data_IF_161879876608
#
_entry.id   IF_161879876608
#
_cell.length_a   1.000
_cell.length_b   1.000
_cell.length_c   1.000
_cell.angle_alpha   90.00
_cell.angle_beta   90.00
_cell.angle_gamma   90.00
#
_symmetry.space_group_name_H-M   'P 1'
#
loop_
_entity.id
_entity.type
_entity.pdbx_description
1 polymer ?
#
# COMPACT_ATOMS: atom_id res chain seq x y z
N UNK A 1 -11.59 -15.91 -0.15
CA UNK A 1 -10.50 -16.14 -0.02
C UNK A 1 -10.20 -15.34 -1.49
N UNK A 2 -8.97 -14.00 -1.50
CA UNK A 2 -8.39 -13.63 -2.70
C UNK A 2 -7.39 -14.64 -3.69
N UNK A 3 -8.10 -15.49 -4.53
CA UNK A 3 -6.53 -15.68 -5.35
C UNK A 3 -5.38 -15.30 -5.37
N UNK A 4 -4.08 -16.23 -5.47
CA UNK A 4 -2.86 -15.61 -5.60
C UNK A 4 -2.94 -15.24 -7.26
N UNK A 5 -2.09 -13.91 -7.10
CA UNK A 5 -1.91 -13.18 -8.32
C UNK A 5 -0.69 -12.19 -8.44
N UNK A 6 -0.26 -11.96 -9.69
CA UNK A 6 0.97 -10.55 -9.50
C UNK A 6 0.82 -9.83 -9.02
N UNK A 7 0.63 -8.66 -7.77
CA UNK A 7 0.63 -8.18 -7.40
C UNK A 7 1.35 -6.42 -7.36
N UNK A 8 1.04 -5.26 -7.41
CA UNK A 8 1.92 -4.28 -7.25
C UNK A 8 1.16 -3.13 -6.76
N UNK A 9 1.65 -2.19 -5.84
CA UNK A 9 1.53 -0.62 -5.83
C UNK A 9 1.33 0.06 -6.45
N UNK A 10 0.29 0.99 -6.53
CA UNK A 10 0.03 1.53 -7.94
C UNK A 10 0.19 3.31 -7.41
N UNK A 11 0.46 4.07 -7.63
CA UNK A 11 0.10 5.93 -7.85
C UNK A 11 0.86 5.92 -9.05
N UNK A 12 0.07 7.30 -10.17
CA UNK A 12 0.41 7.40 -11.29
C UNK A 12 1.25 8.93 -11.38
N UNK A 13 1.33 9.53 -10.22
CA UNK A 13 1.80 11.11 -10.24
C UNK A 13 3.47 11.10 -10.62
N UNK A 14 3.10 12.18 -11.46
CA UNK A 14 4.03 12.72 -12.47
C UNK A 14 4.89 13.93 -11.86
N UNK A 15 5.92 14.08 -12.62
CA UNK A 15 6.54 15.24 -12.06
C UNK A 15 5.57 16.63 -11.72
N UNK A 16 6.13 17.23 -10.72
CA UNK A 16 5.05 18.39 -10.50
C UNK A 16 3.76 17.88 -10.33
N UNK A 17 3.32 16.73 -10.02
CA UNK A 17 2.11 15.69 -9.44
C UNK A 17 1.71 15.50 -8.47
N UNK A 18 1.27 15.95 -7.16
CA UNK A 18 1.06 15.10 -6.12
C UNK A 18 -0.55 15.71 -5.11
N UNK A 19 -1.25 14.49 -4.74
CA UNK A 19 -2.55 14.56 -4.01
C UNK A 19 -2.24 15.82 -3.13
N UNK A 20 -0.82 16.34 -2.39
CA UNK A 20 -0.89 17.53 -1.88
C UNK A 20 -1.18 18.96 -2.26
N UNK A 21 -0.89 18.79 -3.97
CA UNK A 21 -0.53 20.09 -4.72
C UNK A 21 -2.23 19.90 -5.59
N UNK A 22 -3.31 18.64 -5.27
CA UNK A 22 -4.84 18.47 -5.63
C UNK A 22 -4.10 18.69 -7.27
N UNK A 23 -3.57 17.80 -7.65
CA UNK A 23 -2.94 17.79 -9.29
C UNK A 23 -2.20 16.30 -9.65
N UNK A 24 -3.84 15.72 -10.29
CA UNK A 24 -3.57 14.34 -10.43
C UNK A 24 -3.30 13.95 -11.98
N UNK A 25 -2.82 12.79 -11.75
CA UNK A 25 -2.64 12.19 -13.38
C UNK A 25 -3.95 12.55 -14.16
N UNK A 26 -3.30 12.50 -15.47
CA UNK A 26 -4.41 12.46 -16.64
C UNK A 26 -5.39 11.30 -17.13
N UNK A 27 -6.28 10.55 -17.32
CA UNK A 27 -6.64 10.04 -18.32
C UNK A 27 -5.73 9.14 -19.55
N UNK A 28 -5.30 10.15 -19.71
CA UNK A 28 -4.27 9.11 -21.19
C UNK A 28 -3.03 8.87 -19.97
N UNK A 29 -2.82 9.94 -18.73
CA UNK A 29 -1.58 9.38 -18.20
C UNK A 29 -1.67 7.89 -17.77
N UNK A 30 -2.67 7.67 -16.65
CA UNK A 30 -2.99 6.77 -16.18
C UNK A 30 -3.06 5.48 -17.19
N UNK A 31 -4.23 5.77 -18.18
CA UNK A 31 -4.04 4.59 -19.42
C UNK A 31 -2.76 4.09 -20.06
N UNK A 32 -1.83 4.95 -20.08
CA UNK A 32 -0.50 4.69 -20.43
C UNK A 32 0.07 3.22 -19.16
N UNK A 33 0.03 4.10 -18.08
CA UNK A 33 0.43 3.38 -16.98
C UNK A 33 -0.22 2.20 -16.63
N UNK A 34 -1.79 2.22 -17.02
CA UNK A 34 -2.38 1.03 -16.70
C UNK A 34 -2.20 -0.47 -18.13
N UNK A 35 -1.25 -0.05 -18.85
CA UNK A 35 -1.21 -0.64 -20.60
C UNK A 35 0.17 -1.39 -20.14
N UNK A 36 1.30 -0.20 -19.31
CA UNK A 36 2.41 -1.11 -18.67
C UNK A 36 2.20 -2.54 -17.84
N UNK A 37 1.60 -1.63 -16.97
CA UNK A 37 1.16 -3.00 -15.72
C UNK A 37 0.83 -3.78 -16.15
N UNK A 38 -0.80 -3.48 -16.88
CA UNK A 38 -1.34 -5.15 -17.16
C UNK A 38 -0.73 -6.39 -17.48
N UNK A 39 0.74 -6.19 -18.32
CA UNK A 39 1.03 -6.60 -19.16
C UNK A 39 1.90 -8.55 -18.10
N UNK A 40 1.75 -7.55 -16.86
CA UNK A 40 2.69 -8.32 -15.54
C UNK A 40 1.84 -8.50 -14.28
N UNK A 41 1.40 -7.69 -14.74
CA UNK A 41 0.45 -8.18 -12.86
C UNK A 41 -0.68 -7.91 -13.16
N UNK A 42 -1.35 -8.41 -12.70
CA UNK A 42 -3.41 -8.85 -12.26
C UNK A 42 -3.86 -8.16 -11.25
N UNK A 43 -2.98 -7.63 -10.58
CA UNK A 43 -3.55 -6.60 -8.94
C UNK A 43 -2.62 -5.20 -9.03
N UNK A 44 -3.81 -4.17 -8.67
CA UNK A 44 -3.23 -3.26 -8.29
C UNK A 44 -3.51 -2.47 -6.92
N UNK A 45 -3.14 -1.60 -5.77
CA UNK A 45 -3.34 -1.35 -5.07
C UNK A 45 -3.29 0.10 -5.23
N UNK A 46 -4.48 0.96 -4.37
CA UNK A 46 -4.48 2.52 -4.03
C UNK A 46 -4.99 2.51 -2.80
N UNK A 47 -4.54 3.80 -2.75
CA UNK A 47 -4.25 4.75 -0.50
C UNK A 47 -5.59 5.24 -0.80
N UNK A 48 -6.80 6.02 -1.59
CA UNK A 48 -7.45 7.07 -1.50
C UNK A 48 -8.27 6.82 -2.23
N UNK A 49 -9.54 7.66 -1.58
CA UNK A 49 -10.98 8.41 -3.19
C UNK A 49 -10.83 9.29 -3.37
N UNK A 50 -9.47 9.76 -3.96
CA UNK A 50 -9.66 11.10 -4.56
C UNK A 50 -9.36 11.25 -5.87
N UNK A 51 -9.13 12.00 -6.53
CA UNK A 51 -9.87 11.98 -8.09
C UNK A 51 -9.22 10.73 -9.16
N UNK A 52 -7.56 10.60 -8.49
CA UNK A 52 -6.82 9.89 -9.28
C UNK A 52 -7.22 8.11 -9.05
N UNK A 53 -7.66 7.49 -7.77
CA UNK A 53 -8.21 6.19 -7.79
C UNK A 53 -9.67 6.33 -8.77
N UNK A 54 -10.06 7.38 -8.69
CA UNK A 54 -11.75 7.33 -9.39
C UNK A 54 -11.05 7.36 -11.02
N UNK A 55 -10.30 7.90 -11.75
CA UNK A 55 -9.93 7.84 -12.71
C UNK A 55 -9.05 6.51 -13.31
N UNK A 56 -8.27 5.98 -12.33
CA UNK A 56 -7.92 4.80 -12.29
C UNK A 56 -9.35 3.85 -12.81
N UNK A 57 -10.56 3.69 -11.96
CA UNK A 57 -10.85 2.38 -11.45
C UNK A 57 -12.06 2.92 -13.10
N UNK A 58 -12.36 4.29 -13.53
CA UNK A 58 -13.05 4.81 -15.20
C UNK A 58 -11.99 4.18 -16.30
N UNK A 59 -10.58 4.70 -16.29
CA UNK A 59 -10.02 3.95 -17.24
C UNK A 59 -9.64 2.36 -17.52
N UNK A 60 -9.91 1.81 -16.21
CA UNK A 60 -9.69 -0.02 -16.50
C UNK A 60 -11.27 -0.49 -16.70
N UNK A 61 -12.26 0.32 -16.38
CA UNK A 61 -13.88 -0.14 -17.12
C UNK A 61 -13.86 0.05 -17.93
N UNK A 62 -13.87 1.25 -18.79
CA UNK A 62 -13.76 2.05 -20.23
C UNK A 62 -13.20 1.21 -21.17
N UNK A 63 -11.92 1.11 -20.72
CA UNK A 63 -10.43 0.31 -21.49
C UNK A 63 -10.43 -1.75 -21.50
N UNK A 64 -11.79 -2.08 -20.36
CA UNK A 64 -11.53 -3.32 -20.19
C UNK A 64 -10.18 -3.83 -19.93
N UNK A 65 -9.24 -2.90 -19.24
CA UNK A 65 -7.93 -3.28 -18.81
C UNK A 65 -8.13 -4.55 -17.78
N UNK A 66 -7.50 -5.62 -17.91
CA UNK A 66 -7.48 -6.98 -17.18
C UNK A 66 -6.54 -7.18 -15.75
N UNK A 67 -6.88 -5.51 -14.79
CA UNK A 67 -6.42 -5.21 -13.89
C UNK A 67 -7.81 -5.78 -12.71
N UNK A 68 -7.48 -5.98 -11.59
CA UNK A 68 -8.13 -6.12 -10.43
C UNK A 68 -7.52 -4.57 -9.32
N UNK A 69 -8.05 -3.92 -8.67
CA UNK A 69 -8.46 -3.02 -7.84
C UNK A 69 -8.26 -3.24 -6.02
N UNK A 70 -7.21 -3.29 -5.27
CA UNK A 70 -7.71 -3.34 -4.07
C UNK A 70 -7.68 -1.63 -4.01
N UNK A 71 -8.49 -0.97 -3.39
CA UNK A 71 -8.81 -0.03 -3.03
C UNK A 71 -9.07 0.70 -1.80
N UNK A 72 -8.09 1.56 -1.15
CA UNK A 72 -8.05 2.09 0.28
C UNK A 72 -8.53 3.40 0.83
N UNK A 73 -9.19 3.50 1.83
CA UNK A 73 -8.72 5.28 2.25
C UNK A 73 -7.66 5.41 3.07
N UNK A 74 -7.46 6.60 3.19
CA UNK A 74 -6.48 7.27 4.46
C UNK A 74 -6.94 7.97 5.41
N UNK A 75 -7.30 7.48 6.75
CA UNK A 75 -8.17 8.14 7.55
C UNK A 75 -7.22 8.71 8.41
N UNK A 76 -8.12 10.28 8.24
CA UNK A 76 -7.47 11.25 9.13
C UNK A 76 -7.62 11.04 11.12
N UNK A 77 -6.26 11.45 11.33
CA UNK A 77 -6.17 11.12 13.18
C UNK A 77 -6.93 11.21 13.46
N UNK A 78 -7.26 10.15 14.25
CA UNK A 78 -8.11 10.43 15.77
C UNK A 78 -7.63 10.44 17.22
N UNK A 79 -6.15 10.26 17.35
CA UNK A 79 -5.30 10.75 18.14
C UNK A 79 -4.16 11.62 17.95
N UNK A 80 -3.99 13.09 18.23
CA UNK A 80 -2.62 13.47 18.70
C UNK A 80 -1.10 12.49 18.88
N UNK A 81 -0.28 12.32 17.99
CA UNK A 81 0.64 12.17 18.19
C UNK A 81 1.60 12.98 18.37
N UNK A 82 2.32 13.75 19.62
CA UNK A 82 3.32 14.24 19.69
C UNK A 82 4.84 14.06 19.35
N UNK A 83 4.72 12.63 19.03
CA UNK A 83 6.53 11.94 18.85
C UNK A 83 6.89 11.60 17.74
N UNK A 84 5.59 11.93 16.58
CA UNK A 84 5.89 11.56 15.31
C UNK A 84 6.31 12.66 14.48
N UNK A 85 7.18 12.52 13.78
CA UNK A 85 8.78 13.08 13.26
C UNK A 85 8.20 13.41 11.70
N UNK A 86 7.15 13.67 11.77
CA UNK A 86 5.95 13.77 10.37
C UNK A 86 4.93 15.07 10.42
N UNK A 87 5.00 15.16 12.27
CA UNK A 87 3.35 15.95 12.41
C UNK A 87 2.76 14.98 13.10
N UNK A 88 1.16 15.14 12.84
CA UNK A 88 0.24 14.66 13.50
C UNK A 88 -0.37 15.29 15.24
N UNK A 89 0.02 16.50 15.72
CA UNK A 89 -0.90 16.95 16.04
C UNK A 89 -1.96 17.35 15.81
N UNK A 90 -2.98 16.80 16.45
CA UNK A 90 -4.49 17.58 16.44
C UNK A 90 -4.82 17.84 17.47
N UNK A 91 -5.82 19.16 17.54
CA UNK A 91 -6.64 19.86 18.50
C UNK A 91 -7.76 18.68 18.92
N UNK A 92 -8.99 18.84 19.86
CA UNK A 92 -10.03 18.10 20.10
C UNK A 92 -10.61 18.45 19.22
N UNK A 93 -11.02 19.82 18.17
CA UNK A 93 -11.78 20.53 17.76
C UNK A 93 -11.65 19.26 16.00
N UNK A 94 -10.16 19.24 15.58
CA UNK A 94 -10.05 18.55 14.47
C UNK A 94 -10.22 17.02 14.36
N UNK A 95 -9.83 17.12 15.80
CA UNK A 95 -10.13 15.20 16.35
C UNK A 95 -11.77 15.25 15.88
N UNK A 96 -12.60 15.54 16.52
CA UNK A 96 -14.46 15.73 16.13
C UNK A 96 -14.53 16.01 14.63
N UNK A 97 -13.88 16.90 14.04
CA UNK A 97 -13.84 16.56 12.08
C UNK A 97 -13.36 15.40 11.97
N UNK A 98 -11.91 15.19 11.71
CA UNK A 98 -11.70 13.94 11.32
C UNK A 98 -12.62 12.50 11.28
N UNK A 99 -13.46 12.81 12.24
CA UNK A 99 -14.54 11.19 12.70
C UNK A 99 -15.22 11.18 11.36
N UNK A 100 -15.72 12.53 11.79
CA UNK A 100 -16.99 12.64 10.54
C UNK A 100 -16.41 12.60 8.92
N UNK A 101 -15.16 13.10 9.08
CA UNK A 101 -14.86 12.77 7.69
C UNK A 101 -13.82 11.60 7.01
N UNK A 102 -13.45 10.53 8.26
CA UNK A 102 -13.08 9.36 8.19
C UNK A 102 -14.59 8.45 7.74
N UNK A 103 -15.68 8.64 8.48
CA UNK A 103 -16.93 7.62 7.64
C UNK A 103 -17.55 8.65 6.83
N UNK A 104 -17.22 9.69 5.86
CA UNK A 104 -17.45 9.96 4.84
C UNK A 104 -16.74 9.07 3.58
N UNK A 105 -15.21 9.00 3.88
CA UNK A 105 -14.24 8.70 3.08
C UNK A 105 -14.85 6.86 2.79
N UNK A 106 -15.74 6.42 4.32
CA UNK A 106 -15.92 4.98 4.16
C UNK A 106 -16.81 4.94 3.31
N UNK A 107 -18.05 5.65 3.30
CA UNK A 107 -19.32 5.64 2.45
C UNK A 107 -19.14 5.95 0.89
N UNK A 108 -17.88 6.69 0.38
CA UNK A 108 -16.98 6.97 -0.93
C UNK A 108 -16.36 5.98 -1.47
N UNK A 109 -15.55 4.88 -0.35
CA UNK A 109 -15.36 3.56 -0.84
C UNK A 109 -15.98 2.98 -1.05
N UNK A 110 -17.04 3.07 -0.25
CA UNK A 110 -18.08 1.67 -0.70
C UNK A 110 -18.78 1.81 -1.73
N UNK A 111 -18.96 3.22 -1.87
CA UNK A 111 -19.89 3.92 -3.69
C UNK A 111 -18.85 3.21 -4.50
N UNK A 112 -17.41 3.51 -4.63
CA UNK A 112 -16.65 3.02 -5.25
C UNK A 112 -16.53 1.47 -6.16
N UNK A 113 -16.35 0.78 -4.61
CA UNK A 113 -16.77 -1.04 -4.61
C UNK A 113 -18.00 -1.70 -4.99
N UNK A 114 -18.98 -0.70 -5.07
CA UNK A 114 -20.67 -1.22 -5.27
C UNK A 114 -20.57 -0.52 -7.04
N UNK A 115 -20.02 0.73 -7.61
CA UNK A 115 -20.25 0.96 -8.88
C UNK A 115 -18.91 0.16 -9.66
N UNK A 116 -17.81 -0.39 -8.99
CA UNK A 116 -17.12 -0.48 -10.04
C UNK A 116 -16.70 -2.45 -9.40
N UNK A 117 -17.97 -3.49 -8.92
CA UNK A 117 -17.79 -4.31 -8.50
C UNK A 117 -17.06 -5.71 -9.33
N UNK A 118 -16.77 -5.44 -10.48
CA UNK A 118 -16.07 -6.11 -11.60
C UNK A 118 -14.88 -5.83 -11.46
N UNK A 119 -14.37 -4.75 -11.08
CA UNK A 119 -12.92 -4.42 -10.78
C UNK A 119 -12.55 -4.02 -9.84
N UNK A 120 -13.05 -4.29 -8.61
CA UNK A 120 -12.46 -3.94 -6.76
C UNK A 120 -12.61 -5.53 -6.46
N UNK A 121 -11.81 -5.57 -6.17
CA UNK A 121 -10.83 -7.03 -5.15
C UNK A 121 -11.48 -6.95 -4.05
N UNK A 122 -10.65 -5.81 -3.25
CA UNK A 122 -10.83 -5.71 -1.90
C UNK A 122 -10.38 -4.25 -1.55
N UNK A 123 -10.99 -3.99 -0.63
CA UNK A 123 -11.07 -2.74 0.40
C UNK A 123 -10.72 -2.60 1.86
N UNK A 124 -9.47 -1.53 2.09
CA UNK A 124 -8.70 -1.45 2.90
C UNK A 124 -9.65 0.01 3.73
N UNK A 125 -9.58 0.03 5.06
CA UNK A 125 -10.07 0.85 5.65
C UNK A 125 -9.05 2.06 6.49
N UNK A 126 -8.01 1.38 6.26
CA UNK A 126 -6.68 2.47 6.55
C UNK A 126 -5.21 1.78 5.81
N UNK A 127 -4.35 2.58 6.39
CA UNK A 127 -2.83 2.41 5.68
C UNK A 127 -2.07 2.79 7.10
N UNK A 128 -1.19 1.95 7.81
CA UNK A 128 -0.61 2.19 9.21
C UNK A 128 -0.69 3.02 10.13
N UNK A 129 -2.27 3.44 10.16
CA UNK A 129 -2.73 4.49 11.33
C UNK A 129 -2.82 4.02 12.36
N UNK A 130 -1.88 2.62 13.14
CA UNK A 130 -1.66 2.00 14.43
C UNK A 130 -0.59 2.04 14.69
N UNK A 131 0.50 2.12 14.02
CA UNK A 131 1.46 2.40 14.06
C UNK A 131 2.83 3.72 14.83
N UNK A 132 3.31 3.58 15.47
CA UNK A 132 3.52 4.40 16.40
C UNK A 132 4.42 5.81 15.60
N UNK A 133 4.83 5.60 14.56
CA UNK A 133 5.66 6.94 13.73
C UNK A 133 4.31 7.40 12.61
N UNK A 134 3.34 6.81 12.68
CA UNK A 134 2.24 7.71 11.72
C UNK A 134 1.53 9.29 12.10
N UNK A 135 1.60 9.77 11.51
CA UNK A 135 0.74 11.24 12.05
C UNK A 135 -0.38 11.50 11.88
N UNK A 136 -1.47 10.47 11.39
CA UNK A 136 -2.50 10.11 11.27
C UNK A 136 -3.18 8.83 12.25
N UNK A 137 -2.49 9.08 13.67
CA UNK A 137 -2.85 8.03 14.63
C UNK A 137 -4.41 7.75 14.77
N UNK A 138 -4.56 6.28 14.83
CA UNK A 138 -6.06 6.19 15.04
C UNK A 138 -6.26 4.90 16.23
N UNK A 139 -7.53 4.84 17.27
CA UNK A 139 -7.22 4.06 18.17
C UNK A 139 -7.65 2.44 17.02
N UNK A 140 -6.84 1.19 17.83
CA UNK A 140 -7.27 0.33 17.33
C UNK A 140 -9.15 -0.14 17.46
N UNK A 141 -9.44 -0.02 18.43
CA UNK A 141 -11.12 -0.01 18.28
C UNK A 141 -11.95 0.69 17.56
N UNK A 142 -11.33 1.73 17.20
CA UNK A 142 -11.82 2.91 15.64
C UNK A 142 -11.42 2.14 14.77
N UNK A 143 -10.62 1.61 14.30
CA UNK A 143 -10.23 0.97 12.99
C UNK A 143 -10.96 -0.34 12.91
N UNK A 144 -11.41 -0.92 14.20
CA UNK A 144 -12.26 -2.59 14.17
C UNK A 144 -13.43 -1.88 14.05
N UNK A 145 -14.11 -0.83 14.37
CA UNK A 145 -15.24 0.19 14.01
C UNK A 145 -15.84 0.17 12.52
N UNK A 146 -14.53 0.53 12.18
CA UNK A 146 -14.56 1.16 10.41
C UNK A 146 -14.78 -0.10 9.84
N UNK A 147 -13.75 -1.44 9.84
CA UNK A 147 -14.20 -2.50 9.14
C UNK A 147 -15.47 -2.98 9.29
N UNK A 148 -16.12 -3.18 10.65
CA UNK A 148 -17.29 -3.36 10.78
C UNK A 148 -18.55 -2.52 9.65
N UNK A 149 -18.41 -1.40 9.67
CA UNK A 149 -18.88 -0.20 9.30
C UNK A 149 -19.41 -0.55 7.64
N UNK A 150 -18.21 -0.60 7.13
CA UNK A 150 -17.96 -0.90 5.82
C UNK A 150 -18.53 -1.86 5.17
N UNK A 151 -18.27 -2.84 6.05
CA UNK A 151 -19.15 -4.45 5.99
C UNK A 151 -20.25 -4.24 5.52
N UNK A 152 -21.42 -3.20 6.10
CA UNK A 152 -22.31 -3.29 6.05
C UNK A 152 -22.73 -2.63 5.18
N UNK A 153 -21.70 -2.03 3.86
CA UNK A 153 -22.03 -1.11 2.69
C UNK A 153 -21.32 -1.57 1.32
N UNK A 154 -20.76 -2.80 1.68
CA UNK A 154 -20.08 -3.29 0.58
C UNK A 154 -19.91 -4.82 0.68
N UNK A 155 -20.09 -5.63 -0.46
CA UNK A 155 -19.86 -6.94 -0.17
C UNK A 155 -18.40 -7.33 -0.42
N UNK A 156 -17.23 -6.64 -1.03
CA UNK A 156 -16.00 -6.66 -1.52
C UNK A 156 -15.25 -7.41 -0.28
N UNK A 157 -14.30 -8.19 -0.01
CA UNK A 157 -13.61 -8.66 0.90
C UNK A 157 -12.86 -7.07 1.73
N UNK A 158 -12.71 -6.86 3.05
CA UNK A 158 -12.69 -5.65 3.98
C UNK A 158 -11.30 -6.08 4.89
N UNK A 159 -10.16 -5.28 4.29
CA UNK A 159 -9.07 -5.52 5.27
C UNK A 159 -8.34 -4.00 6.59
N UNK A 160 -7.49 -4.10 6.96
CA UNK A 160 -6.79 -3.06 7.14
C UNK A 160 -5.36 -3.25 7.04
N UNK A 161 -4.78 -2.31 6.01
CA UNK A 161 -3.08 -2.56 5.97
C UNK A 161 -2.41 -2.06 6.71
N UNK A 162 -1.47 -2.98 7.45
CA UNK A 162 -0.45 -2.86 8.75
C UNK A 162 0.76 -3.38 8.56
N UNK A 163 1.75 -2.59 9.14
CA UNK A 163 2.91 -3.25 9.74
C UNK A 163 2.58 -4.98 10.24
N UNK A 164 3.94 -5.77 9.76
CA UNK A 164 3.62 -7.21 10.28
C UNK A 164 4.11 -7.50 11.42
N UNK A 165 4.37 -6.22 12.37
CA UNK A 165 5.05 -6.13 13.53
C UNK A 165 3.43 -5.76 14.22
N UNK A 166 3.09 -4.74 14.10
CA UNK A 166 1.92 -4.18 14.58
C UNK A 166 0.58 -5.17 14.76
N UNK A 167 0.54 -5.91 13.44
CA UNK A 167 -0.33 -7.06 13.75
C UNK A 167 -0.23 -8.44 14.91
N UNK A 168 1.16 -8.27 15.30
CA UNK A 168 1.45 -9.09 16.28
C UNK A 168 1.48 -8.37 17.47
N UNK A 169 1.92 -7.15 17.83
CA UNK A 169 1.52 -6.54 18.99
C UNK A 169 0.45 -6.21 19.18
N UNK A 170 -0.69 -5.48 17.89
CA UNK A 170 -1.67 -4.48 18.30
C UNK A 170 -3.14 -5.37 17.78
N UNK A 171 -2.91 -5.95 16.53
CA UNK A 171 -3.59 -6.44 15.48
C UNK A 171 -5.32 -7.24 15.92
N UNK A 172 -5.08 -7.43 17.34
CA UNK A 172 -5.50 -8.88 17.72
C UNK A 172 -7.46 -8.70 17.72
N UNK A 173 -7.88 -6.96 17.87
CA UNK A 173 -9.22 -6.70 17.84
C UNK A 173 -9.65 -6.72 16.40
N UNK A 174 -8.67 -5.66 15.66
CA UNK A 174 -9.06 -5.68 13.85
C UNK A 174 -9.26 -6.94 13.58
N UNK A 175 -8.56 -7.93 13.78
CA UNK A 175 -8.46 -9.20 12.79
C UNK A 175 -9.67 -9.58 13.15
N UNK A 176 -10.42 -9.43 14.11
CA UNK A 176 -11.72 -9.98 14.43
C UNK A 176 -12.78 -9.63 13.01
N UNK A 177 -12.95 -8.43 12.62
CA UNK A 177 -13.65 -7.34 11.96
C UNK A 177 -13.36 -7.79 10.22
N UNK A 178 -12.24 -7.56 10.33
CA UNK A 178 -11.17 -8.05 8.61
C UNK A 178 -11.69 -9.22 8.29
N UNK A 179 -11.86 -9.42 6.72
CA UNK A 179 -11.97 -10.64 6.12
C UNK A 179 -10.82 -11.35 6.25
N UNK A 180 -9.57 -10.63 5.33
CA UNK A 180 -8.15 -11.64 5.61
C UNK A 180 -7.41 -10.46 6.42
N UNK A 181 -6.12 -10.97 6.61
CA UNK A 181 -4.82 -10.26 6.99
C UNK A 181 -4.18 -9.28 6.31
N UNK A 182 -3.61 -8.35 6.24
CA UNK A 182 -2.95 -7.23 5.26
C UNK A 182 -1.70 -6.64 5.82
N UNK A 183 -0.39 -7.38 5.91
CA UNK A 183 0.68 -7.05 6.38
C UNK A 183 1.90 -6.15 5.75
N UNK A 184 2.49 -5.61 5.86
CA UNK A 184 3.65 -4.47 5.49
C UNK A 184 4.89 -5.13 6.00
N UNK A 185 5.80 -5.51 5.11
CA UNK A 185 7.25 -5.58 5.47
C UNK A 185 7.84 -5.27 4.83
N UNK A 186 9.17 -4.30 5.57
CA UNK A 186 9.96 -3.16 5.02
C UNK A 186 11.33 -3.88 5.72
N UNK A 187 12.40 -5.41 5.36
CA UNK A 187 13.77 -4.97 6.04
C UNK A 187 14.36 -3.81 5.72
N UNK A 188 14.37 -3.22 4.60
CA UNK A 188 15.65 -2.06 4.66
C UNK A 188 15.29 -0.44 5.60
N UNK A 189 13.94 -0.41 5.27
CA UNK A 189 13.60 0.48 6.63
C UNK A 189 14.01 0.04 8.43
N UNK A 190 14.23 -0.95 8.88
CA UNK A 190 14.56 -1.91 10.14
C UNK A 190 16.31 -1.80 9.67
N UNK A 191 16.81 -1.13 9.02
CA UNK A 191 18.59 -1.07 8.52
C UNK A 191 18.48 -2.93 8.32
N UNK A 192 17.93 -3.53 8.34
CA UNK A 192 18.30 -5.04 7.74
C UNK A 192 18.85 -5.28 6.57
N UNK A 193 20.54 -5.66 6.95
CA UNK A 193 20.92 -6.18 5.35
C UNK A 193 20.73 -7.13 4.38
N UNK A 194 20.53 -7.22 3.26
CA UNK A 194 20.35 -7.92 2.04
C UNK A 194 20.10 -9.27 2.54
N UNK A 195 21.23 -9.44 2.87
CA UNK A 195 21.55 -10.92 3.24
C UNK A 195 20.53 -11.66 4.08
N UNK A 196 19.70 -11.11 4.97
CA UNK A 196 18.78 -10.84 6.16
C UNK A 196 17.87 -11.05 5.65
N UNK A 197 17.25 -10.34 4.81
CA UNK A 197 15.85 -9.80 4.24
C UNK A 197 14.85 -10.97 4.26
N UNK A 198 15.55 -11.63 3.17
CA UNK A 198 14.61 -12.81 2.98
C UNK A 198 14.14 -13.51 4.57
N UNK A 199 14.70 -13.74 5.32
CA UNK A 199 14.67 -14.54 6.60
C UNK A 199 13.42 -13.74 7.17
N UNK A 200 14.18 -12.24 7.53
CA UNK A 200 12.82 -11.27 7.93
C UNK A 200 11.34 -11.21 7.58
N UNK A 201 11.54 -10.70 6.36
CA UNK A 201 10.21 -11.40 5.42
C UNK A 201 9.08 -12.52 5.39
N UNK A 202 9.96 -13.55 5.59
CA UNK A 202 9.52 -14.68 5.60
C UNK A 202 8.84 -15.07 6.80
N UNK A 203 9.67 -15.09 7.50
CA UNK A 203 9.09 -14.95 9.18
C UNK A 203 8.25 -13.89 9.64
N UNK A 204 7.96 -12.44 9.09
CA UNK A 204 6.66 -11.67 9.33
C UNK A 204 5.71 -12.48 8.61
N UNK A 205 5.58 -13.13 7.61
CA UNK A 205 4.38 -14.23 7.15
C UNK A 205 4.11 -15.16 8.32
N UNK A 206 4.94 -15.98 8.44
CA UNK A 206 4.68 -17.00 9.58
C UNK A 206 3.82 -16.81 10.92
N UNK A 207 5.07 -15.93 11.41
CA UNK A 207 4.07 -15.07 12.55
C UNK A 207 2.86 -14.74 12.65
N UNK A 208 2.58 -14.11 11.69
CA UNK A 208 1.34 -13.72 11.45
C UNK A 208 0.32 -14.95 11.15
N UNK A 209 0.89 -15.44 10.69
CA UNK A 209 -0.26 -16.86 9.67
C UNK A 209 -0.51 -17.59 11.06
N UNK A 210 0.80 -17.38 11.95
CA UNK A 210 0.50 -18.56 12.98
C UNK A 210 -0.46 -18.29 14.03
N UNK A 211 -0.35 -16.48 14.38
CA UNK A 211 -1.57 -15.58 15.44
C UNK A 211 -2.68 -15.42 14.50
N UNK A 212 -3.13 -15.44 13.07
CA UNK A 212 -4.20 -15.71 12.60
C UNK A 212 -4.69 -16.88 11.67
N UNK A 213 -4.51 -18.03 12.14
CA UNK A 213 -4.37 -19.61 11.41
C UNK A 213 -5.62 -19.44 10.44
N UNK A 214 -7.03 -18.92 10.94
CA UNK A 214 -7.75 -19.01 10.11
C UNK A 214 -8.60 -17.56 9.07
N UNK A 215 -7.26 -16.91 8.83
CA UNK A 215 -7.60 -15.80 7.61
C UNK A 215 -6.19 -15.87 6.91
N UNK A 216 -6.70 -15.73 5.39
CA UNK A 216 -5.55 -15.07 4.88
C UNK A 216 -4.86 -14.16 5.08
N UNK A 217 -3.24 -14.65 4.49
CA UNK A 217 -2.59 -13.64 5.14
C UNK A 217 -2.06 -13.04 3.45
N UNK A 218 -1.87 -11.44 3.33
CA UNK A 218 -1.79 -11.13 1.94
C UNK A 218 -0.41 -9.92 2.52
N UNK A 219 0.82 -9.78 1.69
CA UNK A 219 1.30 -8.65 1.83
C UNK A 219 0.81 -7.40 1.17
N UNK A 220 0.20 -6.72 1.26
CA UNK A 220 -0.30 -5.56 0.53
C UNK A 220 0.84 -4.46 0.23
N UNK A 221 2.15 -4.17 1.17
CA UNK A 221 3.33 -3.53 0.98
C UNK A 221 4.33 -4.91 0.66
N UNK A 222 5.60 -4.16 -0.11
CA UNK A 222 7.13 -5.01 0.26
C UNK A 222 7.64 -4.57 -0.63
N UNK A 223 8.83 -4.11 -0.06
CA UNK A 223 10.15 -3.53 -1.45
C UNK A 223 10.78 -3.27 -0.82
N UNK A 224 12.07 -2.82 -1.52
CA UNK A 224 13.11 -2.13 -1.20
C UNK A 224 13.85 -1.15 -2.26
N UNK A 225 14.32 -0.20 -1.27
CA UNK A 225 14.27 1.49 -1.95
C UNK A 225 15.45 1.10 -2.89
N UNK A 226 15.65 1.86 -4.49
CA UNK A 226 17.22 2.01 -4.76
C UNK A 226 18.32 2.74 -4.60
N UNK A 227 17.79 3.78 -3.32
CA UNK A 227 18.22 5.24 -3.57
C UNK A 227 17.65 5.62 -1.89
N UNK A 228 18.93 6.05 -0.96
CA UNK A 228 18.39 6.74 0.29
C UNK A 228 19.18 7.73 0.74
N UNK A 229 19.01 8.38 1.47
CA UNK A 229 19.69 9.65 3.00
C UNK A 229 19.98 8.44 3.81
N UNK A 230 20.51 9.48 4.88
CA UNK A 230 21.27 8.53 6.03
C UNK A 230 19.76 8.42 7.34
N UNK A 231 18.84 8.56 6.72
CA UNK A 231 17.48 7.25 7.19
C UNK A 231 17.84 5.87 7.25
N UNK A 232 18.60 5.50 6.27
CA UNK A 232 18.80 4.34 5.93
C UNK A 232 19.93 3.54 5.81
N UNK A 233 20.87 2.47 5.44
CA UNK A 233 21.84 2.28 4.78
C UNK A 233 22.51 2.32 3.70
N UNK A 234 22.67 3.21 3.21
CA UNK A 234 22.88 3.98 2.17
C UNK A 234 23.63 2.79 0.78
N UNK A 235 24.76 2.02 1.36
CA UNK A 235 25.20 1.04 0.84
C UNK A 235 24.41 0.13 0.36
N UNK A 236 23.49 -0.67 1.12
CA UNK A 236 22.32 -0.99 0.54
C UNK A 236 20.78 -0.87 -0.20
N UNK A 237 21.14 0.39 -0.10
CA UNK A 237 19.87 0.91 -1.45
C UNK A 237 20.68 1.26 -2.55
N UNK A 238 19.87 -0.14 -3.52
CA UNK A 238 20.98 0.45 -5.29
C UNK A 238 19.64 -0.58 -5.81
N UNK A 239 20.11 -0.71 -7.07
CA UNK A 239 18.74 -1.40 -8.10
C UNK A 239 19.39 -3.09 -8.00
N UNK A 240 20.72 -3.30 -7.73
CA UNK A 240 21.36 -4.48 -7.51
C UNK A 240 20.42 -5.34 -6.69
N UNK A 241 20.59 -4.64 -5.57
CA UNK A 241 19.95 -5.14 -4.31
C UNK A 241 18.47 -5.05 -4.31
N UNK A 242 17.45 -4.19 -4.84
CA UNK A 242 16.32 -4.56 -5.42
C UNK A 242 15.91 -5.27 -6.03
N UNK A 243 16.63 -5.60 -6.85
CA UNK A 243 16.63 -7.39 -7.85
C UNK A 243 16.77 -8.36 -7.53
N UNK A 244 17.66 -8.37 -6.27
CA UNK A 244 18.38 -9.59 -5.62
C UNK A 244 16.85 -9.79 -4.41
N UNK A 245 16.45 -8.49 -3.77
CA UNK A 245 15.18 -9.11 -2.79
C UNK A 245 14.16 -9.49 -3.86
N UNK A 246 13.73 -8.78 -4.36
CA UNK A 246 12.49 -8.81 -5.00
C UNK A 246 12.53 -9.99 -5.89
N UNK A 247 13.54 -10.50 -6.63
CA UNK A 247 13.50 -12.13 -7.26
C UNK A 247 13.80 -12.85 -6.42
N UNK A 248 14.18 -13.04 -5.13
CA UNK A 248 13.97 -13.96 -3.98
C UNK A 248 12.28 -14.17 -3.32
N UNK A 249 11.52 -13.01 -3.09
CA UNK A 249 9.89 -12.74 -2.76
C UNK A 249 9.34 -12.90 -3.69
N UNK A 250 9.66 -12.67 -5.26
CA UNK A 250 8.58 -13.41 -6.29
C UNK A 250 8.44 -15.01 -6.67
N UNK A 251 10.04 -15.37 -6.31
CA UNK A 251 9.96 -16.91 -6.26
C UNK A 251 9.22 -17.42 -4.73
N UNK A 252 9.54 -17.02 -3.72
CA UNK A 252 8.39 -17.40 -2.09
C UNK A 252 7.59 -17.21 -2.48
N UNK A 253 6.71 -16.20 -3.04
CA UNK A 253 5.61 -15.95 -3.41
C UNK A 253 5.08 -17.05 -4.39
N UNK A 254 5.38 -17.09 -5.15
CA UNK A 254 4.91 -17.99 -6.49
C UNK A 254 4.75 -19.86 -5.75
N UNK A 255 5.80 -20.26 -5.20
CA UNK A 255 5.47 -21.82 -4.31
C UNK A 255 5.05 -21.58 -2.84
N UNK A 256 4.54 -20.57 -2.39
CA UNK A 256 4.18 -20.64 -1.15
C UNK A 256 2.29 -19.66 -1.36
N UNK A 257 2.19 -19.74 -2.84
CA UNK A 257 1.06 -18.98 -3.37
C UNK A 257 0.25 -17.73 -2.27
N UNK A 258 1.22 -17.07 -1.87
CA UNK A 258 1.35 -15.93 -1.10
C UNK A 258 0.94 -14.82 -2.09
N UNK A 259 0.04 -13.54 -1.92
CA UNK A 259 0.13 -12.59 -3.31
C UNK A 259 1.07 -11.43 -2.27
N UNK A 260 1.86 -10.58 -2.90
CA UNK A 260 2.17 -9.58 -2.49
C UNK A 260 2.35 -8.93 -3.13
N UNK A 261 2.13 -7.40 -3.00
CA UNK A 261 1.62 -6.32 -3.81
C UNK A 261 3.58 -5.50 -3.85
N UNK A 262 4.32 -5.33 -4.98
CA UNK A 262 5.43 -4.59 -4.62
C UNK A 262 5.14 -3.12 -4.77
N UNK A 263 5.77 -2.90 -3.78
CA UNK A 263 5.39 -1.56 -3.40
C UNK A 263 7.28 -0.77 -4.09
N UNK A 264 7.28 0.01 -5.01
CA UNK A 264 5.85 0.65 -6.04
C UNK A 264 6.68 0.29 -7.59
N UNK A 265 5.28 0.71 -8.40
CA UNK A 265 5.26 0.96 -9.49
C UNK A 265 5.92 1.77 -10.33
N UNK A 266 6.09 2.59 -9.80
CA UNK A 266 7.22 4.07 -10.22
C UNK A 266 7.72 4.83 -9.13
N UNK A 267 8.88 5.53 -9.38
CA UNK A 267 9.29 6.63 -8.21
C UNK A 267 8.27 7.44 -8.33
N UNK A 268 8.12 7.87 -7.13
CA UNK A 268 7.50 9.55 -6.80
C UNK A 268 7.93 10.33 -6.42
N UNK A 269 8.45 11.19 -6.81
CA UNK A 269 9.26 12.63 -6.52
C UNK A 269 8.46 13.97 -5.61
N UNK A 270 7.35 13.59 -5.01
CA UNK A 270 6.58 14.09 -4.27
C UNK A 270 6.83 13.73 -2.77
N UNK A 271 7.00 12.18 -2.68
CA UNK A 271 7.20 11.71 -1.39
C UNK A 271 8.39 12.37 -0.41
N UNK A 272 7.56 12.21 0.99
CA UNK A 272 8.67 12.25 1.67
C UNK A 272 9.20 13.98 1.73
N UNK A 273 10.52 14.20 2.30
CA UNK A 273 11.04 15.40 1.87
C UNK A 273 11.76 16.17 0.51
N UNK A 274 12.22 17.32 0.95
CA UNK A 274 12.74 17.74 -0.46
C UNK A 274 14.22 17.71 -0.33
N UNK A 275 14.90 16.98 -0.30
CA UNK A 275 16.09 16.00 -0.21
C UNK A 275 16.22 15.18 -1.75
N UNK A 276 16.62 15.32 -2.42
CA UNK A 276 16.48 14.58 -3.58
C UNK A 276 16.77 12.30 -3.34
N UNK A 277 17.76 12.79 -2.16
CA UNK A 277 18.03 10.76 -2.05
C UNK A 277 16.99 10.72 -0.97
N UNK A 278 15.66 11.40 -0.50
CA UNK A 278 14.39 10.81 0.17
C UNK A 278 14.66 9.12 -0.02
N UNK A 279 14.10 8.46 0.84
CA UNK A 279 14.34 6.78 0.65
C UNK A 279 12.54 6.97 -0.52
N UNK A 280 11.83 7.26 0.45
CA UNK A 280 10.40 7.53 -0.36
C UNK A 280 10.05 7.85 -1.70
N UNK A 281 11.32 8.28 -2.57
CA UNK A 281 10.80 8.62 -3.68
C UNK A 281 11.47 7.21 -4.55
N UNK A 282 12.39 6.55 -4.29
CA UNK A 282 12.78 5.41 -5.17
C UNK A 282 12.71 3.89 -4.99
N UNK A 283 10.62 3.63 -4.72
CA UNK A 283 11.03 2.24 -4.65
C UNK A 283 10.36 1.93 -5.89
N UNK A 284 10.49 3.17 -6.71
CA UNK A 284 9.58 2.22 -7.86
C UNK A 284 10.10 1.05 -8.72
N UNK A 285 10.15 0.05 -9.04
CA UNK A 285 10.59 -0.62 -10.02
C UNK A 285 10.89 0.08 -11.07
N UNK A 286 10.03 1.37 -11.76
CA UNK A 286 9.88 1.76 -12.41
C UNK A 286 10.51 3.40 -12.65
N UNK A 287 11.08 3.76 -13.10
CA UNK A 287 11.61 4.93 -12.84
C UNK A 287 10.41 6.20 -13.30
N UNK A 288 10.54 7.84 -12.84
CA UNK A 288 9.85 8.58 -12.88
C UNK A 288 8.86 8.61 -14.12
N UNK A 289 9.68 8.09 -15.64
CA UNK A 289 9.36 8.15 -16.79
C UNK A 289 9.31 6.80 -17.39
N UNK A 290 9.08 6.09 -16.39
CA UNK A 290 8.44 4.66 -16.76
C UNK A 290 9.11 3.91 -17.26
N UNK A 291 10.84 4.08 -16.94
CA UNK A 291 11.58 3.29 -17.61
C UNK A 291 11.89 2.34 -16.72
N UNK A 292 12.16 0.95 -17.25
CA UNK A 292 12.84 0.15 -15.99
C UNK A 292 13.55 0.17 -15.64
N UNK A 293 13.49 -0.27 -14.27
CA UNK A 293 14.96 -0.18 -13.55
C UNK A 293 14.98 -1.79 -13.63
N UNK A 294 16.65 -2.24 -13.34
CA UNK A 294 17.30 -3.57 -13.22
C UNK A 294 16.17 -4.97 -13.15
N UNK A 295 15.88 -4.71 -11.64
CA UNK A 295 14.54 -5.99 -11.63
C UNK A 295 13.47 -5.60 -12.91
N UNK A 296 13.19 -4.55 -13.40
CA UNK A 296 12.27 -4.62 -13.92
C UNK A 296 12.32 -4.95 -15.50
N UNK A 297 13.43 -4.94 -15.79
CA UNK A 297 13.99 -5.26 -17.68
C UNK A 297 13.57 -6.51 -17.30
N UNK A 298 13.49 -7.28 -16.91
CA UNK A 298 12.68 -8.63 -17.12
C UNK A 298 11.51 -9.09 -17.98
N UNK A 299 10.65 -8.00 -17.34
CA UNK A 299 9.02 -7.68 -17.82
C UNK A 299 8.96 -7.17 -19.41
N UNK A 300 10.22 -6.23 -19.70
CA UNK A 300 10.25 -5.28 -21.14
C UNK A 300 11.72 -6.11 -22.19
N UNK A 301 11.58 -7.47 -22.07
CA UNK A 301 12.13 -8.37 -23.50
C UNK A 301 11.26 -8.54 -24.48
#
# INVERSE_FOLDING_TARGET
>A
MIPYAKAICYSGYREDQSPHADVYPSYEEVLEDLNILSKHFDYIRMYDVSEHPRTVLKVISENNIPLKVMLGVEPKGEISNPNCSWGGLHSDEEIEVNKVKNYEQLDELANLCNRYKDVVLAASVGNENTSDWHGNLMPVSTIAMHAKYLKTKTEVPVTFCEGAHNWVDKGHEIAKEVDFISIHSYPVWLKTPLKDAYELTTNDYYKNKSLYPDKQIIFTEYGWTTKANDKMNTEETNEINQKIYLEQMDLWSEENKVTMFIFEAFDEPWKGSKDPDEPEKHWGIMDIKRKPKLYATKYFK
#
